data_IF_817975016039
#
_entry.id   IF_817975016039
#
_cell.length_a   1.000
_cell.length_b   1.000
_cell.length_c   1.000
_cell.angle_alpha   90.00
_cell.angle_beta   90.00
_cell.angle_gamma   90.00
#
_symmetry.space_group_name_H-M   'P 1'
#
loop_
_entity.id
_entity.type
_entity.pdbx_description
1 polymer ?
#
# COMPACT_ATOMS: atom_id res chain seq x y z
N UNK A 1 -16.37 31.70 -13.10
CA UNK A 1 -17.05 31.46 -14.43
C UNK A 1 -16.42 30.08 -14.89
N UNK A 2 -17.42 28.82 -14.29
CA UNK A 2 -16.94 27.79 -14.86
C UNK A 2 -16.11 27.13 -16.28
N UNK A 3 -15.57 27.14 -16.64
CA UNK A 3 -14.80 26.86 -18.02
C UNK A 3 -15.58 25.78 -18.63
N UNK A 4 -16.03 25.99 -19.77
CA UNK A 4 -16.58 24.73 -20.15
C UNK A 4 -16.17 24.09 -21.25
N UNK A 5 -15.66 22.98 -19.80
CA UNK A 5 -14.65 21.49 -20.50
C UNK A 5 -15.61 20.68 -21.34
N UNK A 6 -14.93 20.66 -22.22
CA UNK A 6 -15.26 19.90 -23.28
C UNK A 6 -15.13 18.07 -23.16
N UNK A 7 -16.28 17.52 -22.99
CA UNK A 7 -16.59 15.99 -22.12
C UNK A 7 -16.05 15.58 -23.21
N UNK A 8 -15.41 14.52 -23.01
CA UNK A 8 -14.63 13.38 -23.74
C UNK A 8 -15.78 12.05 -24.09
N UNK A 9 -16.14 11.62 -24.75
CA UNK A 9 -17.19 10.60 -24.83
C UNK A 9 -16.52 9.23 -23.55
N UNK A 10 -17.63 8.74 -23.14
CA UNK A 10 -17.32 7.79 -22.19
C UNK A 10 -16.47 6.12 -22.50
N UNK A 11 -16.50 5.89 -24.34
CA UNK A 11 -15.66 4.41 -24.80
C UNK A 11 -13.92 5.44 -24.83
N UNK A 12 -14.47 6.60 -25.21
CA UNK A 12 -12.58 7.01 -25.67
C UNK A 12 -12.09 7.54 -24.35
N UNK A 13 -12.11 8.34 -23.25
CA UNK A 13 -12.01 8.42 -21.70
C UNK A 13 -11.20 7.08 -21.04
N UNK A 14 -12.07 5.91 -21.34
CA UNK A 14 -11.88 4.52 -20.79
C UNK A 14 -10.59 4.20 -21.40
N UNK A 15 -10.87 4.35 -22.99
CA UNK A 15 -9.14 3.79 -23.97
C UNK A 15 -8.03 5.03 -23.58
N UNK A 16 -8.28 6.26 -22.93
CA UNK A 16 -7.17 7.31 -22.85
C UNK A 16 -6.38 6.78 -21.56
N UNK A 17 -7.58 6.60 -20.67
CA UNK A 17 -7.06 6.32 -19.00
C UNK A 17 -6.17 4.87 -19.68
N UNK A 18 -6.83 3.71 -20.07
CA UNK A 18 -5.63 2.33 -19.63
C UNK A 18 -4.78 2.86 -21.03
N UNK A 19 -4.53 3.43 -21.50
CA UNK A 19 -3.24 4.22 -22.58
C UNK A 19 -1.91 5.11 -21.66
N UNK A 20 -2.96 5.48 -20.85
CA UNK A 20 -2.25 6.79 -19.37
C UNK A 20 -1.35 6.03 -18.76
N UNK A 21 -1.98 5.04 -17.70
CA UNK A 21 -1.90 3.68 -17.46
C UNK A 21 -0.84 2.94 -17.68
N UNK A 22 -0.32 2.46 -19.17
CA UNK A 22 0.42 1.64 -19.85
C UNK A 22 1.74 2.41 -19.69
N UNK A 23 1.50 4.04 -19.60
CA UNK A 23 3.24 5.08 -19.96
C UNK A 23 3.06 5.28 -18.68
N UNK A 24 2.13 5.40 -17.94
CA UNK A 24 2.68 6.85 -16.85
C UNK A 24 2.93 5.93 -15.39
N UNK A 25 2.48 5.51 -15.53
CA UNK A 25 2.19 4.31 -14.09
C UNK A 25 3.06 3.16 -14.47
N UNK A 26 3.49 3.31 -12.41
CA UNK A 26 4.70 1.68 -12.38
C UNK A 26 3.61 0.67 -13.04
N UNK A 27 4.08 -0.59 -13.07
CA UNK A 27 3.36 -1.88 -13.42
C UNK A 27 2.96 -2.36 -12.31
N UNK A 28 3.13 -2.25 -11.27
CA UNK A 28 2.28 -2.77 -9.71
C UNK A 28 1.12 -2.12 -9.66
N UNK A 29 1.70 -0.45 -10.07
CA UNK A 29 -0.02 0.46 -9.56
C UNK A 29 -1.03 0.22 -10.96
N UNK A 30 -0.48 0.01 -12.41
CA UNK A 30 -1.58 -0.33 -13.53
C UNK A 30 -2.21 -2.03 -12.89
N UNK A 31 -2.06 -3.12 -12.76
CA UNK A 31 -2.21 -4.01 -11.90
C UNK A 31 -3.70 -3.75 -11.33
N UNK A 32 -3.29 -2.73 -9.94
CA UNK A 32 -4.97 -2.61 -9.19
C UNK A 32 -5.36 -1.48 -9.73
N UNK A 33 -5.15 -0.68 -10.82
CA UNK A 33 -5.41 0.22 -11.48
C UNK A 33 -6.72 0.20 -12.46
N UNK A 34 -6.09 -0.62 -13.31
CA UNK A 34 -6.57 -1.08 -14.37
C UNK A 34 -8.00 -2.08 -14.25
N UNK A 35 -7.68 -2.84 -13.25
CA UNK A 35 -8.95 -3.57 -12.66
C UNK A 35 -9.94 -2.51 -12.30
N UNK A 36 -9.26 -1.61 -10.99
CA UNK A 36 -10.55 -0.37 -11.11
C UNK A 36 -10.83 0.16 -11.70
N UNK A 37 -10.49 0.76 -12.65
CA UNK A 37 -11.31 1.56 -13.86
C UNK A 37 -12.13 0.50 -14.59
N UNK A 38 -11.65 -0.95 -15.27
CA UNK A 38 -12.82 -2.39 -15.48
C UNK A 38 -13.90 -2.10 -14.48
N UNK A 39 -14.07 -1.76 -13.85
CA UNK A 39 -15.08 -2.63 -12.55
C UNK A 39 -15.74 -1.20 -12.27
N UNK A 40 -15.49 0.08 -12.55
CA UNK A 40 -15.97 1.18 -12.09
C UNK A 40 -17.46 1.62 -13.30
N UNK A 41 -16.27 1.69 -14.75
CA UNK A 41 -16.90 1.65 -16.39
C UNK A 41 -17.81 0.59 -16.41
N UNK A 42 -17.80 -0.51 -16.06
CA UNK A 42 -18.47 -1.69 -15.88
C UNK A 42 -19.61 -1.48 -15.34
N UNK A 43 -19.76 -0.95 -13.54
CA UNK A 43 -20.86 -1.01 -13.22
C UNK A 43 -21.26 0.40 -13.43
N UNK A 44 -21.25 1.29 -14.36
CA UNK A 44 -21.89 2.89 -14.65
C UNK A 44 -22.21 2.25 -16.28
N UNK A 45 -21.76 1.34 -16.73
CA UNK A 45 -22.53 1.14 -18.52
C UNK A 45 -24.05 1.14 -18.17
N UNK A 46 -24.88 0.72 -17.64
CA UNK A 46 -26.30 0.97 -17.23
C UNK A 46 -27.30 2.17 -16.82
N UNK A 47 -25.96 3.56 -16.34
CA UNK A 47 -26.76 4.15 -15.77
C UNK A 47 -27.65 5.11 -17.03
N UNK A 48 -28.67 5.59 -16.68
CA UNK A 48 -29.47 6.12 -17.77
C UNK A 48 -29.49 8.24 -17.27
N UNK A 49 -29.05 8.24 -15.70
CA UNK A 49 -29.51 9.72 -15.84
C UNK A 49 -27.96 10.49 -15.72
N UNK A 50 -28.56 11.55 -17.38
CA UNK A 50 -27.61 12.27 -17.20
C UNK A 50 -26.91 13.05 -16.57
N UNK A 51 -27.37 13.41 -15.55
CA UNK A 51 -26.46 14.21 -14.35
C UNK A 51 -25.43 13.21 -13.50
N UNK A 52 -25.63 12.32 -13.52
CA UNK A 52 -24.61 11.27 -13.15
C UNK A 52 -23.94 10.57 -13.78
N UNK A 53 -24.36 10.62 -15.58
CA UNK A 53 -23.29 10.26 -16.55
C UNK A 53 -21.72 11.78 -16.52
N UNK A 54 -22.75 12.79 -16.46
CA UNK A 54 -21.80 13.85 -17.07
C UNK A 54 -20.76 14.11 -16.06
N UNK A 55 -21.23 13.82 -14.48
CA UNK A 55 -20.56 14.10 -13.33
C UNK A 55 -19.79 12.69 -13.17
N UNK A 56 -19.90 11.73 -13.84
CA UNK A 56 -19.11 10.24 -13.56
C UNK A 56 -18.01 10.72 -14.89
N UNK A 57 -18.18 11.08 -15.45
CA UNK A 57 -17.41 11.50 -17.14
C UNK A 57 -16.08 12.66 -16.77
N UNK A 58 -16.61 13.94 -15.95
CA UNK A 58 -15.84 14.70 -15.27
C UNK A 58 -14.99 14.52 -14.21
N UNK A 59 -15.24 13.74 -13.34
CA UNK A 59 -14.45 12.80 -12.55
C UNK A 59 -13.26 12.16 -13.19
N UNK A 60 -14.05 11.47 -14.10
CA UNK A 60 -12.62 10.47 -14.59
C UNK A 60 -11.48 11.27 -15.74
N UNK A 61 -12.12 12.10 -16.36
CA UNK A 61 -11.63 13.39 -16.71
C UNK A 61 -10.38 14.02 -16.48
N UNK A 62 -10.75 14.03 -15.19
CA UNK A 62 -10.40 14.80 -13.49
C UNK A 62 -8.65 14.17 -13.36
N UNK A 63 -9.13 12.89 -13.29
CA UNK A 63 -8.37 11.84 -13.01
C UNK A 63 -7.34 11.25 -14.10
N UNK A 64 -7.37 11.32 -15.24
CA UNK A 64 -6.84 11.21 -16.38
C UNK A 64 -5.75 12.45 -16.53
N UNK A 65 -6.94 13.74 -16.16
CA UNK A 65 -5.77 15.21 -16.77
C UNK A 65 -4.57 14.75 -15.28
N UNK A 66 -4.71 14.74 -14.42
CA UNK A 66 -3.93 14.17 -12.90
C UNK A 66 -2.68 13.13 -13.64
N UNK A 67 -3.15 12.26 -14.15
CA UNK A 67 -1.98 10.85 -14.54
C UNK A 67 -1.04 12.10 -15.69
N UNK A 68 -1.37 12.69 -16.49
CA UNK A 68 -0.53 13.16 -18.02
C UNK A 68 -0.04 14.16 -17.39
N UNK A 69 -0.47 14.96 -16.01
CA UNK A 69 0.25 16.61 -16.12
C UNK A 69 1.43 15.55 -14.80
N UNK A 70 1.14 14.81 -13.87
CA UNK A 70 2.22 14.23 -13.10
C UNK A 70 3.49 13.77 -14.07
N UNK A 71 2.93 13.11 -15.11
CA UNK A 71 4.02 12.65 -15.83
C UNK A 71 5.03 13.85 -16.63
N UNK A 72 4.02 14.62 -17.36
CA UNK A 72 4.57 15.64 -17.74
C UNK A 72 5.60 16.80 -16.49
N UNK A 73 4.93 16.55 -15.47
CA UNK A 73 6.21 16.95 -14.15
C UNK A 73 7.23 16.06 -14.37
N UNK A 74 7.15 14.76 -14.62
CA UNK A 74 8.19 13.54 -13.82
C UNK A 74 9.61 14.17 -15.58
N UNK A 75 8.99 13.89 -16.02
CA UNK A 75 9.71 14.36 -17.58
C UNK A 75 10.51 15.79 -17.54
N UNK A 76 9.80 16.92 -17.31
CA UNK A 76 10.89 17.83 -17.11
C UNK A 76 11.95 17.96 -16.50
N UNK A 77 11.72 17.56 -15.01
CA UNK A 77 12.79 17.45 -13.66
C UNK A 77 13.97 16.56 -14.60
N UNK A 78 14.00 15.61 -15.45
CA UNK A 78 14.33 14.56 -16.00
C UNK A 78 15.71 15.96 -16.97
N UNK A 79 15.16 16.54 -18.05
CA UNK A 79 16.13 17.29 -18.60
C UNK A 79 16.70 17.85 -17.80
N UNK A 80 16.56 18.67 -16.98
CA UNK A 80 17.68 19.68 -16.39
C UNK A 80 18.29 19.25 -15.35
N UNK A 81 18.82 17.72 -15.29
CA UNK A 81 19.89 17.62 -14.72
C UNK A 81 21.17 16.83 -15.84
N UNK A 82 21.04 16.51 -17.21
CA UNK A 82 21.82 16.14 -17.70
C UNK A 82 22.93 17.48 -18.72
N UNK A 83 24.18 17.57 -17.64
CA UNK A 83 25.32 18.18 -18.53
C UNK A 83 25.77 16.62 -19.75
N UNK A 84 25.80 17.39 -21.07
CA UNK A 84 26.61 16.16 -21.57
C UNK A 84 28.27 16.08 -21.54
N UNK A 85 28.07 14.66 -21.20
CA UNK A 85 29.16 14.08 -21.49
C UNK A 85 29.09 13.00 -22.75
N UNK A 86 29.98 13.76 -23.95
CA UNK A 86 30.17 13.07 -25.03
C UNK A 86 30.86 11.66 -24.55
N UNK A 87 30.68 10.53 -24.68
CA UNK A 87 31.48 9.69 -25.54
C UNK A 87 30.85 8.79 -26.29
N UNK A 88 31.68 8.13 -27.74
CA UNK A 88 30.83 7.14 -28.52
C UNK A 88 31.62 6.14 -28.16
N UNK A 89 30.23 4.81 -28.28
CA UNK A 89 31.23 3.42 -28.46
C UNK A 89 30.07 2.34 -28.17
N UNK A 90 29.74 2.03 -29.78
CA UNK A 90 29.68 0.66 -30.17
C UNK A 90 28.12 0.04 -30.25
N UNK A 91 28.09 -0.61 -31.30
CA UNK A 91 27.18 -1.31 -31.99
C UNK A 91 26.68 -2.50 -31.14
N UNK A 92 25.77 -3.43 -31.56
CA UNK A 92 25.77 -4.84 -31.36
C UNK A 92 24.00 -5.27 -31.37
N UNK A 93 23.27 -5.41 -32.38
CA UNK A 93 22.54 -7.05 -32.40
C UNK A 93 21.06 -7.12 -32.30
N UNK A 94 20.56 -7.23 -32.61
CA UNK A 94 18.55 -7.58 -32.06
C UNK A 94 19.69 -8.86 -31.73
N UNK A 95 18.19 -9.55 -31.49
CA UNK A 95 17.22 -10.72 -31.50
C UNK A 95 15.71 -10.51 -31.45
N UNK A 96 15.02 -10.79 -32.29
CA UNK A 96 13.98 -11.21 -32.53
C UNK A 96 13.64 -12.51 -31.84
N UNK A 97 11.94 -12.57 -31.26
CA UNK A 97 11.92 -13.60 -30.51
C UNK A 97 9.87 -13.69 -30.69
N UNK A 98 9.86 -14.00 -31.69
CA UNK A 98 8.08 -14.49 -31.96
C UNK A 98 7.43 -15.78 -30.91
N UNK A 99 6.54 -15.04 -29.98
CA UNK A 99 5.94 -16.37 -29.38
C UNK A 99 4.69 -15.61 -29.28
N UNK A 100 3.74 -16.86 -29.59
CA UNK A 100 2.33 -17.39 -29.79
C UNK A 100 2.12 -18.30 -28.29
N UNK A 101 0.94 -18.00 -27.67
CA UNK A 101 0.26 -18.78 -27.26
C UNK A 101 -0.76 -18.04 -25.81
N UNK A 102 -2.00 -17.93 -26.47
CA UNK A 102 -3.33 -17.84 -26.07
C UNK A 102 -2.70 -19.07 -24.26
N UNK A 103 -3.68 -18.74 -23.70
CA UNK A 103 -4.64 -18.98 -22.44
C UNK A 103 -2.96 -20.49 -21.21
N UNK A 104 -3.78 -19.28 -20.48
CA UNK A 104 -3.04 -19.72 -19.04
C UNK A 104 -2.89 -18.53 -17.87
N UNK A 105 -3.87 -17.62 -17.62
CA UNK A 105 -3.60 -16.55 -17.60
C UNK A 105 -4.13 -16.21 -15.49
N UNK A 106 -4.18 -17.03 -15.07
CA UNK A 106 -4.64 -17.05 -13.41
C UNK A 106 -3.82 -17.27 -12.88
N UNK A 107 -3.37 -18.65 -12.89
CA UNK A 107 -1.88 -19.22 -12.10
C UNK A 107 -1.11 -18.53 -11.94
N UNK A 108 -0.67 -17.86 -13.40
CA UNK A 108 0.67 -17.08 -13.65
C UNK A 108 0.50 -15.91 -12.65
N UNK A 109 -0.60 -15.18 -12.40
CA UNK A 109 -1.00 -13.83 -11.50
C UNK A 109 -0.67 -14.38 -9.97
N UNK A 110 -0.93 -15.36 -9.89
CA UNK A 110 -1.09 -15.74 -8.34
C UNK A 110 0.48 -15.70 -7.91
N UNK A 111 1.09 -16.62 -8.76
CA UNK A 111 2.55 -16.69 -8.30
C UNK A 111 3.74 -15.68 -8.90
N UNK A 112 3.31 -14.76 -9.77
CA UNK A 112 3.63 -13.30 -9.71
C UNK A 112 3.47 -12.29 -8.29
N UNK A 113 1.85 -12.02 -8.02
CA UNK A 113 2.18 -11.75 -6.82
C UNK A 113 2.67 -12.17 -5.43
N UNK A 114 2.49 -13.58 -5.24
CA UNK A 114 3.31 -13.95 -4.30
C UNK A 114 4.74 -14.00 -4.58
N UNK A 115 5.52 -13.98 -5.90
CA UNK A 115 6.96 -13.52 -5.73
C UNK A 115 7.77 -12.44 -5.18
N UNK A 116 6.22 -10.97 -5.69
CA UNK A 116 6.35 -9.49 -5.40
C UNK A 116 6.36 -9.92 -3.94
N UNK A 117 5.26 -10.02 -3.38
CA UNK A 117 5.20 -10.57 -1.98
C UNK A 117 6.46 -10.77 -0.84
N UNK A 118 6.77 -12.14 -1.89
CA UNK A 118 8.40 -12.60 -1.35
C UNK A 118 9.47 -12.10 -1.45
N UNK A 119 9.57 -11.13 -2.42
CA UNK A 119 10.58 -10.06 -2.59
C UNK A 119 10.74 -8.96 -1.27
N UNK A 120 9.85 -8.88 -0.53
CA UNK A 120 9.78 -8.05 0.65
C UNK A 120 9.73 -6.60 0.44
N UNK A 121 9.12 -6.17 -1.06
CA UNK A 121 9.06 -4.79 -1.34
C UNK A 121 8.33 -4.67 -0.77
N UNK A 122 7.79 -3.98 0.58
CA UNK A 122 6.74 -3.41 1.10
C UNK A 122 5.92 -2.21 0.54
N UNK A 123 5.05 -2.47 -0.07
CA UNK A 123 4.17 -1.13 -1.32
C UNK A 123 3.86 -0.02 -0.05
N UNK A 124 3.75 0.78 -0.57
CA UNK A 124 4.04 2.22 0.34
C UNK A 124 5.19 2.91 0.78
N UNK A 125 5.30 3.88 1.46
CA UNK A 125 6.82 4.46 2.45
C UNK A 125 5.69 4.40 3.98
N UNK A 126 7.32 3.49 4.66
CA UNK A 126 7.10 3.44 5.89
C UNK A 126 6.65 4.47 6.58
N UNK A 127 5.43 5.11 7.71
CA UNK A 127 5.11 6.37 7.91
C UNK A 127 6.47 7.11 8.81
N UNK A 128 7.68 7.75 8.85
CA UNK A 128 8.52 8.06 9.27
C UNK A 128 8.25 8.28 10.51
N UNK A 129 9.48 7.78 11.61
CA UNK A 129 9.04 8.00 13.35
C UNK A 129 9.04 9.37 13.78
N UNK A 130 10.05 10.50 12.74
CA UNK A 130 10.34 11.94 12.73
C UNK A 130 8.65 12.23 12.90
N UNK A 131 7.63 11.66 11.72
CA UNK A 131 6.17 12.67 11.23
C UNK A 131 5.41 11.80 12.34
N UNK A 132 5.85 10.85 13.42
CA UNK A 132 4.79 10.64 14.41
C UNK A 132 4.70 11.38 15.45
N UNK A 133 5.92 11.86 15.75
CA UNK A 133 5.75 12.35 17.03
C UNK A 133 5.46 14.03 16.56
N UNK A 134 5.01 14.31 15.53
CA UNK A 134 4.60 15.76 14.90
C UNK A 134 3.20 15.45 14.56
N UNK A 135 2.53 14.34 14.62
CA UNK A 135 0.86 14.43 14.28
C UNK A 135 0.25 14.53 15.60
N UNK A 136 -1.17 15.10 15.80
CA UNK A 136 -2.21 15.05 16.69
C UNK A 136 -1.86 14.15 17.57
N UNK A 137 -2.28 14.01 18.88
CA UNK A 137 -3.20 12.86 19.75
C UNK A 137 -3.98 11.89 19.04
N UNK A 138 -4.82 13.08 18.16
CA UNK A 138 -6.20 12.28 17.58
C UNK A 138 -5.97 12.01 16.12
N UNK A 139 -4.68 12.24 15.65
CA UNK A 139 -4.46 11.62 14.07
C UNK A 139 -3.53 10.08 14.30
N UNK A 140 -2.87 10.08 15.67
CA UNK A 140 -2.63 9.31 16.37
C UNK A 140 -3.67 7.66 16.82
N UNK A 141 -4.28 8.24 17.32
CA UNK A 141 -5.82 7.49 18.06
C UNK A 141 -6.10 7.14 16.55
N UNK A 142 -6.27 7.90 15.48
CA UNK A 142 -7.40 7.57 14.12
C UNK A 142 -6.43 6.19 13.14
N UNK A 143 -4.96 6.92 13.76
CA UNK A 143 -4.34 5.57 12.58
C UNK A 143 -3.70 4.70 13.82
N UNK A 144 -4.22 4.56 15.01
CA UNK A 144 -3.76 3.29 15.21
C UNK A 144 -4.78 2.59 15.73
N UNK A 145 -6.27 2.48 15.39
CA UNK A 145 -7.31 2.23 14.85
C UNK A 145 -7.39 1.39 13.40
N UNK A 146 -6.91 2.37 12.72
CA UNK A 146 -6.88 1.92 11.44
C UNK A 146 -5.76 0.89 11.18
N UNK A 147 -4.62 0.90 11.80
CA UNK A 147 -3.78 -0.01 11.61
C UNK A 147 -4.17 -1.16 12.83
N UNK A 148 -4.99 -1.58 13.95
CA UNK A 148 -5.41 -2.27 14.39
C UNK A 148 -6.34 -2.96 13.76
N UNK A 149 -7.15 -2.72 13.15
CA UNK A 149 -8.47 -2.77 11.69
C UNK A 149 -7.74 -3.69 10.81
N UNK A 150 -6.88 -3.08 9.83
CA UNK A 150 -5.77 -3.61 8.90
C UNK A 150 -5.21 -4.80 9.12
N UNK A 151 -4.71 -5.23 10.49
CA UNK A 151 -3.87 -5.97 11.27
C UNK A 151 -4.45 -7.14 11.35
N UNK A 152 -5.92 -6.74 11.54
CA UNK A 152 -7.29 -8.15 12.29
C UNK A 152 -7.10 -9.20 11.97
N UNK A 153 -5.79 -10.09 11.53
CA UNK A 153 -5.70 -11.21 11.75
C UNK A 153 -4.23 -11.53 12.71
N UNK A 154 -4.04 -11.43 14.24
CA UNK A 154 -3.09 -11.99 14.39
C UNK A 154 -3.18 -13.40 14.80
N UNK A 155 -2.12 -14.11 13.77
CA UNK A 155 -2.67 -15.74 13.43
C UNK A 155 -3.07 -16.41 15.25
N UNK A 156 -3.61 -17.13 15.38
CA UNK A 156 -3.77 -17.96 16.62
C UNK A 156 -2.48 -18.19 17.18
N UNK A 157 -1.52 -18.36 16.66
CA UNK A 157 0.08 -18.24 16.86
C UNK A 157 0.36 -17.28 17.77
N UNK A 158 0.31 -16.02 16.86
CA UNK A 158 0.99 -14.85 17.66
C UNK A 158 -0.17 -14.46 18.85
N UNK A 159 -1.38 -14.54 19.12
CA UNK A 159 -1.83 -14.69 20.70
C UNK A 159 -1.05 -15.69 21.01
N UNK A 160 -0.94 -16.92 20.76
CA UNK A 160 -0.51 -17.72 21.90
C UNK A 160 0.82 -17.04 22.50
N UNK A 161 1.81 -17.38 21.26
CA UNK A 161 2.80 -16.51 22.00
C UNK A 161 3.10 -15.05 22.39
N UNK A 162 1.95 -14.26 22.55
CA UNK A 162 1.85 -13.24 23.21
C UNK A 162 1.41 -13.78 24.48
N UNK A 163 0.15 -14.48 24.71
CA UNK A 163 0.05 -15.52 26.17
C UNK A 163 1.40 -16.07 26.84
N UNK A 164 2.09 -16.51 26.13
CA UNK A 164 3.21 -17.34 26.57
C UNK A 164 4.08 -16.67 27.23
N UNK A 165 4.39 -15.27 26.23
CA UNK A 165 5.72 -14.00 26.81
C UNK A 165 4.78 -13.35 28.29
N UNK A 166 3.62 -13.04 28.21
CA UNK A 166 3.02 -12.47 29.43
C UNK A 166 3.28 -13.61 30.72
N UNK A 167 2.26 -15.12 30.03
CA UNK A 167 2.88 -16.05 31.98
C UNK A 167 4.71 -15.89 31.49
N UNK A 168 5.26 -15.94 31.08
CA UNK A 168 6.60 -16.05 31.16
C UNK A 168 7.25 -14.18 32.08
N UNK A 169 6.49 -13.84 31.35
CA UNK A 169 6.99 -11.97 32.38
C UNK A 169 6.32 -12.37 34.01
N UNK A 170 5.56 -12.95 33.97
CA UNK A 170 4.64 -13.19 34.93
C UNK A 170 5.32 -14.24 36.20
N UNK A 171 5.67 -15.17 35.90
CA UNK A 171 7.00 -16.21 36.20
C UNK A 171 8.54 -16.06 36.84
N UNK A 172 8.79 -15.02 35.89
CA UNK A 172 9.93 -14.25 35.90
C UNK A 172 9.92 -13.14 37.35
N UNK A 173 8.80 -12.69 37.26
CA UNK A 173 8.59 -11.41 38.28
C UNK A 173 8.21 -12.07 39.46
N UNK A 174 7.62 -13.53 39.56
CA UNK A 174 7.10 -14.26 41.22
C UNK A 174 8.73 -14.82 41.51
N UNK A 175 9.71 -15.43 40.19
CA UNK A 175 10.52 -15.60 40.81
C UNK A 175 12.22 -14.22 41.12
N UNK A 176 11.61 -13.85 41.00
CA UNK A 176 12.34 -12.41 42.02
C UNK A 176 11.72 -11.72 43.38
N UNK A 177 11.39 -12.54 44.16
CA UNK A 177 11.26 -12.54 45.57
C UNK A 177 12.31 -13.41 46.28
N UNK A 178 13.28 -13.29 47.01
CA UNK A 178 14.06 -13.56 47.93
C UNK A 178 13.40 -13.84 48.65
N UNK A 179 12.71 -15.27 49.01
CA UNK A 179 12.50 -16.26 49.84
C UNK A 179 13.42 -16.56 51.06
N UNK A 180 13.55 -15.66 51.84
CA UNK A 180 14.41 -15.88 53.08
C UNK A 180 13.68 -16.06 54.05
N UNK A 181 13.25 -17.47 54.81
CA UNK A 181 13.06 -18.46 55.65
C UNK A 181 12.05 -17.78 56.48
N UNK A 182 11.14 -19.04 57.18
CA UNK A 182 10.57 -18.60 58.75
C UNK A 182 11.50 -19.22 59.84
N UNK A 183 11.67 -18.33 60.44
CA UNK A 183 12.88 -18.54 61.55
C UNK A 183 12.68 -18.06 63.26
N UNK A 184 11.96 -19.30 63.99
CA UNK A 184 10.82 -18.81 65.00
C UNK A 184 11.92 -18.29 66.36
N UNK A 185 11.23 -18.22 67.50
CA UNK A 185 11.82 -17.61 68.98
C UNK A 185 11.48 -16.66 69.14
N UNK A 186 10.66 -16.18 70.12
CA UNK A 186 10.57 -16.25 71.43
C UNK A 186 9.65 -14.99 71.80
N UNK A 187 8.21 -16.47 72.44
CA UNK A 187 7.17 -15.66 73.80
C UNK A 187 7.80 -15.50 74.62
N UNK A 188 7.99 -14.10 75.82
CA UNK A 188 8.41 -14.05 76.80
C UNK A 188 7.42 -13.53 77.35
N UNK A 189 6.59 -14.16 78.76
CA UNK A 189 5.70 -13.84 79.75
C UNK A 189 5.76 -12.39 79.95
N UNK A 190 4.52 -11.49 80.95
CA UNK A 190 4.77 -10.52 81.40
C UNK A 190 4.12 -11.49 82.95
N UNK A 191 4.61 -11.94 83.98
CA UNK A 191 3.82 -12.39 85.32
C UNK A 191 3.94 -11.15 86.17
N UNK A 192 2.08 -11.62 87.23
CA UNK A 192 1.93 -11.42 87.84
C UNK A 192 1.28 -9.92 88.18
#
# INVERSE_FOLDING_TARGET
MASQKTLIPPLQLYRQILRAHRVHLPPQFRILGDGYVKAEFHRHKDVDNPLYIVGFIEQWQDYLNHILSSANANANAATRSSSPTISPAVSATSPTARATATTSSDATRESTLQQIVAQGQAFGKKIDPALLDKMTDQQLGQLYELRKETKGLQTPQELDELAKEEAQLLEKAAATIPASTPSSTSTSSPQA
#
